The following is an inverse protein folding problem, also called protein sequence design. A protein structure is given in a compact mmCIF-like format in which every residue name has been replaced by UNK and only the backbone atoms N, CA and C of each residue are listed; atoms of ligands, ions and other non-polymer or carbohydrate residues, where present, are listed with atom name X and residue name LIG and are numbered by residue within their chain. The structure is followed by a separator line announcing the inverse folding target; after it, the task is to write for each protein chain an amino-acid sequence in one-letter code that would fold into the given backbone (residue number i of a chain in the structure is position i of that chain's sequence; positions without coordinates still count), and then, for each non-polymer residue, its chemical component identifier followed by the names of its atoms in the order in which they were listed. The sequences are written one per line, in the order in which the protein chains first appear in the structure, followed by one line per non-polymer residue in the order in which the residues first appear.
data_IF_389726607212
#
_entry.id   IF_389726607212
#
_cell.length_a   1.000
_cell.length_b   1.000
_cell.length_c   1.000
_cell.angle_alpha   90.00
_cell.angle_beta   90.00
_cell.angle_gamma   90.00
#
_symmetry.space_group_name_H-M   'P 1'
#
loop_
_entity.id
_entity.type
_entity.pdbx_description
1 polymer ?
#
# COMPACT_ATOMS: atom_id res chain seq x y z
N UNK A 1 0.30 -3.93 -32.58
CA UNK A 1 -0.16 -4.61 -31.48
C UNK A 1 0.44 -6.32 -31.48
N UNK A 2 0.26 -6.59 -33.27
CA UNK A 2 0.55 -8.21 -33.68
C UNK A 2 2.00 -8.48 -33.58
N UNK A 3 2.58 -7.31 -34.21
CA UNK A 3 4.54 -7.36 -34.15
C UNK A 3 5.01 -7.28 -33.32
N UNK A 4 4.57 -6.48 -31.94
CA UNK A 4 4.51 -6.25 -30.71
C UNK A 4 4.51 -8.37 -29.97
N UNK A 5 3.24 -8.72 -30.03
CA UNK A 5 3.35 -10.02 -29.53
C UNK A 5 4.20 -11.24 -29.62
N UNK A 6 4.82 -11.33 -31.46
CA UNK A 6 5.24 -11.98 -31.95
C UNK A 6 6.35 -12.16 -31.04
N UNK A 7 7.10 -11.27 -30.90
CA UNK A 7 8.23 -10.80 -29.90
C UNK A 7 8.24 -11.79 -28.67
N UNK A 8 7.25 -11.68 -27.96
CA UNK A 8 7.03 -12.35 -26.97
C UNK A 8 6.38 -13.93 -26.94
N UNK A 9 5.64 -14.03 -27.83
CA UNK A 9 5.10 -15.42 -27.96
C UNK A 9 6.00 -16.28 -29.12
N UNK A 10 7.15 -16.73 -28.86
CA UNK A 10 8.13 -17.50 -29.93
C UNK A 10 7.13 -18.81 -30.20
N UNK A 11 6.94 -19.24 -31.05
CA UNK A 11 6.28 -20.34 -31.93
C UNK A 11 4.77 -20.65 -32.40
N UNK A 12 4.01 -18.90 -32.11
CA UNK A 12 2.93 -18.68 -32.35
C UNK A 12 2.89 -18.77 -33.85
N UNK A 13 1.81 -19.21 -34.48
CA UNK A 13 1.23 -19.04 -35.74
C UNK A 13 0.55 -17.46 -35.59
N UNK A 14 0.17 -17.35 -36.57
CA UNK A 14 -0.91 -16.41 -37.31
C UNK A 14 -2.73 -16.29 -36.42
N UNK A 15 -2.46 -16.97 -36.29
CA UNK A 15 -3.97 -17.62 -35.91
C UNK A 15 -4.06 -18.21 -33.99
N UNK A 16 -2.91 -18.50 -33.54
CA UNK A 16 -2.46 -18.48 -32.10
C UNK A 16 -2.21 -16.89 -31.82
N UNK A 17 -1.06 -15.85 -32.36
CA UNK A 17 -1.36 -14.70 -32.13
C UNK A 17 -2.73 -14.28 -31.88
N UNK A 18 -3.20 -13.87 -33.23
CA UNK A 18 -4.43 -13.25 -33.01
C UNK A 18 -5.47 -13.89 -31.87
N UNK A 19 -5.49 -14.66 -31.30
CA UNK A 19 -6.66 -15.51 -30.68
C UNK A 19 -5.48 -14.58 -29.11
N UNK A 20 -4.47 -14.70 -28.98
CA UNK A 20 -4.28 -14.28 -27.94
C UNK A 20 -3.91 -12.45 -27.59
N UNK A 21 -4.26 -11.69 -28.36
CA UNK A 21 -4.85 -10.55 -28.25
C UNK A 21 -5.96 -10.58 -28.35
N UNK A 22 -6.91 -11.34 -28.09
CA UNK A 22 -7.99 -11.50 -28.16
C UNK A 22 -8.47 -11.37 -26.31
N UNK A 23 -7.77 -12.70 -26.22
CA UNK A 23 -7.62 -12.59 -24.64
C UNK A 23 -7.16 -11.43 -24.07
N UNK A 24 -6.05 -10.75 -24.27
CA UNK A 24 -5.36 -9.74 -23.54
C UNK A 24 -6.40 -8.72 -23.19
N UNK A 25 -7.21 -7.58 -24.26
CA UNK A 25 -8.36 -7.31 -24.25
C UNK A 25 -9.15 -7.98 -23.50
N UNK A 26 -9.42 -8.63 -22.73
CA UNK A 26 -10.74 -9.46 -22.44
C UNK A 26 -9.95 -10.01 -20.46
N UNK A 27 -9.63 -8.97 -19.49
CA UNK A 27 -9.44 -9.03 -18.17
C UNK A 27 -10.16 -10.24 -17.51
N UNK A 28 -11.35 -10.16 -17.93
CA UNK A 28 -12.58 -11.28 -17.53
C UNK A 28 -12.10 -13.13 -18.02
N UNK A 29 -11.41 -12.93 -19.12
CA UNK A 29 -11.58 -14.77 -19.61
C UNK A 29 -10.28 -15.29 -19.13
N UNK A 30 -10.72 -16.67 -18.88
CA UNK A 30 -10.04 -17.38 -18.17
C UNK A 30 -8.78 -17.46 -18.31
N UNK A 31 -8.22 -17.20 -19.15
CA UNK A 31 -6.83 -17.63 -19.43
C UNK A 31 -6.04 -16.38 -19.51
N UNK A 32 -6.58 -15.42 -18.89
CA UNK A 32 -6.15 -13.59 -19.35
C UNK A 32 -4.81 -13.51 -18.56
N UNK A 33 -4.64 -14.07 -17.07
CA UNK A 33 -3.94 -13.88 -16.42
C UNK A 33 -2.75 -14.61 -16.52
N UNK A 34 -2.69 -16.36 -17.42
CA UNK A 34 -1.70 -16.67 -17.96
C UNK A 34 -0.90 -16.02 -19.01
N UNK A 35 -2.04 -15.70 -19.94
CA UNK A 35 -1.44 -15.16 -21.22
C UNK A 35 -0.61 -13.41 -20.61
N UNK A 36 -1.50 -13.08 -19.73
CA UNK A 36 -0.55 -11.80 -19.16
C UNK A 36 0.72 -12.23 -18.29
N UNK A 37 0.96 -12.98 -17.73
CA UNK A 37 2.22 -13.84 -16.99
C UNK A 37 2.99 -14.24 -18.28
N UNK A 38 2.84 -14.60 -19.01
CA UNK A 38 3.79 -15.07 -20.15
C UNK A 38 4.50 -13.77 -21.06
N UNK A 39 3.92 -12.62 -21.06
CA UNK A 39 4.18 -11.40 -21.43
C UNK A 39 5.41 -10.79 -20.48
N UNK A 40 4.49 -10.13 -19.41
CA UNK A 40 5.09 -9.78 -17.96
C UNK A 40 6.66 -10.87 -17.33
N UNK A 41 6.56 -11.94 -17.94
CA UNK A 41 8.09 -12.88 -17.65
C UNK A 41 8.81 -11.91 -18.64
N UNK A 42 8.89 -12.11 -19.95
CA UNK A 42 9.54 -11.89 -20.88
C UNK A 42 9.70 -10.23 -21.30
N UNK A 43 8.71 -9.16 -21.07
CA UNK A 43 8.87 -7.67 -21.29
C UNK A 43 9.22 -7.22 -19.94
N UNK A 44 9.93 -6.11 -20.48
CA UNK A 44 10.74 -5.22 -19.39
C UNK A 44 9.85 -3.71 -19.87
N UNK A 45 9.38 -3.54 -20.55
CA UNK A 45 9.18 -2.65 -21.53
C UNK A 45 7.56 -2.14 -20.62
N UNK A 46 7.23 -0.84 -20.41
CA UNK A 46 6.04 -0.92 -19.81
C UNK A 46 5.10 0.08 -21.22
N UNK A 47 5.87 0.71 -21.35
CA UNK A 47 4.69 1.17 -22.81
C UNK A 47 4.51 -0.26 -23.90
N UNK A 48 5.15 -1.16 -23.88
CA UNK A 48 4.48 -2.36 -25.04
C UNK A 48 3.75 -2.63 -24.15
N UNK A 49 3.48 -3.17 -23.13
CA UNK A 49 2.53 -3.87 -22.16
C UNK A 49 1.17 -2.94 -21.90
N UNK A 50 1.38 -2.23 -22.04
CA UNK A 50 -0.15 -1.15 -21.42
C UNK A 50 -0.21 -0.85 -23.03
N UNK A 51 0.28 -1.18 -24.48
CA UNK A 51 -0.46 -0.89 -25.79
C UNK A 51 -1.19 -2.10 -25.97
N UNK A 52 -1.18 -3.15 -24.74
CA UNK A 52 -2.37 -4.36 -24.72
C UNK A 52 -3.27 -4.01 -23.51
N UNK A 53 -3.01 -3.49 -22.94
CA UNK A 53 -4.24 -2.90 -21.75
C UNK A 53 -3.90 -1.59 -20.79
N UNK A 54 -4.66 -1.03 -20.19
CA UNK A 54 -4.58 0.16 -19.61
C UNK A 54 -3.96 -0.22 -18.59
N UNK A 55 -3.69 1.08 -18.12
CA UNK A 55 -2.94 1.18 -16.52
C UNK A 55 -3.55 0.60 -15.26
N UNK A 56 -5.15 1.45 -15.52
CA UNK A 56 -5.88 1.08 -14.62
C UNK A 56 -6.53 -0.80 -14.42
N UNK A 57 -6.30 -1.07 -15.68
CA UNK A 57 -6.75 -3.23 -15.69
C UNK A 57 -5.77 -3.54 -15.04
N UNK A 58 -4.56 -2.93 -15.77
CA UNK A 58 -3.29 -3.37 -14.93
C UNK A 58 -3.37 -3.34 -13.85
N UNK A 59 -4.03 -2.45 -13.12
CA UNK A 59 -4.11 -2.41 -11.34
C UNK A 59 -4.59 -2.97 -10.71
N UNK A 60 -5.59 -3.64 -11.33
CA UNK A 60 -6.85 -4.08 -11.01
C UNK A 60 -6.51 -5.51 -10.54
N UNK A 61 -5.88 -6.22 -12.05
CA UNK A 61 -5.30 -7.92 -12.22
C UNK A 61 -4.35 -7.70 -11.38
N UNK A 62 -3.20 -6.84 -11.13
CA UNK A 62 -2.10 -7.18 -10.69
C UNK A 62 -1.88 -7.86 -9.25
N UNK A 63 -2.64 -8.17 -8.38
CA UNK A 63 -2.34 -8.97 -7.45
C UNK A 63 -2.48 -10.12 -7.59
N UNK A 64 -3.84 -10.49 -8.26
CA UNK A 64 -4.18 -11.87 -8.81
C UNK A 64 -3.25 -12.63 -9.75
N UNK A 65 -2.60 -11.91 -10.68
CA UNK A 65 -1.54 -11.82 -11.73
C UNK A 65 -0.09 -12.26 -10.81
N UNK A 66 0.38 -11.64 -10.18
CA UNK A 66 1.35 -11.70 -9.00
C UNK A 66 1.23 -13.22 -8.13
N UNK A 67 -0.36 -13.16 -7.53
CA UNK A 67 -0.38 -14.74 -6.66
C UNK A 67 -0.24 -16.09 -8.10
N UNK A 68 -1.00 -15.58 -9.53
CA UNK A 68 -0.22 -17.11 -9.60
C UNK A 68 1.07 -16.90 -10.42
N UNK A 69 1.27 -15.97 -10.39
CA UNK A 69 2.95 -15.91 -11.21
C UNK A 69 3.80 -16.61 -9.64
N UNK A 70 3.75 -16.52 -9.08
CA UNK A 70 4.21 -16.99 -7.55
C UNK A 70 4.27 -18.66 -7.58
N UNK A 71 2.74 -18.85 -7.57
CA UNK A 71 2.58 -20.44 -7.74
C UNK A 71 3.39 -20.96 -8.69
N UNK A 72 3.58 -20.46 -10.45
CA UNK A 72 4.45 -21.24 -10.86
C UNK A 72 5.91 -21.01 -10.99
N UNK A 73 6.26 -19.81 -10.30
CA UNK A 73 8.06 -19.70 -10.31
C UNK A 73 7.93 -18.58 -9.11
N UNK A 74 8.40 -19.50 -8.15
CA UNK A 74 9.03 -19.57 -6.58
C UNK A 74 9.94 -17.81 -6.76
N UNK A 75 10.78 -17.75 -7.73
CA UNK A 75 11.49 -16.42 -7.41
C UNK A 75 11.43 -15.49 -9.55
N UNK A 76 11.41 -14.48 -9.40
CA UNK A 76 11.59 -13.83 -10.45
C UNK A 76 11.84 -12.17 -10.85
N UNK A 77 13.29 -12.03 -11.21
CA UNK A 77 13.31 -10.35 -11.72
C UNK A 77 12.25 -10.03 -12.27
N UNK A 78 11.55 -10.00 -13.09
CA UNK A 78 10.70 -9.44 -13.93
C UNK A 78 9.24 -9.42 -13.11
N UNK A 79 9.34 -10.11 -12.09
CA UNK A 79 8.06 -9.72 -10.80
C UNK A 79 8.05 -8.70 -10.18
N UNK A 80 9.30 -8.75 -10.04
CA UNK A 80 9.63 -8.22 -8.79
C UNK A 80 9.78 -6.60 -9.60
N UNK A 81 10.33 -6.19 -10.71
CA UNK A 81 10.38 -5.15 -11.67
C UNK A 81 9.05 -4.76 -12.06
N UNK A 82 8.51 -6.01 -12.36
CA UNK A 82 6.42 -5.27 -13.02
C UNK A 82 6.03 -4.90 -11.09
N UNK A 83 6.34 -5.86 -10.32
CA UNK A 83 5.79 -4.93 -8.93
C UNK A 83 6.25 -3.55 -8.81
N UNK A 84 7.11 -3.20 -9.14
CA UNK A 84 7.64 -1.85 -8.80
C UNK A 84 6.99 -0.55 -9.72
N UNK A 85 6.67 -0.93 -11.07
CA UNK A 85 5.50 -0.55 -11.95
C UNK A 85 4.32 0.06 -11.54
N UNK A 86 3.86 -1.33 -10.64
CA UNK A 86 2.26 -1.18 -10.38
C UNK A 86 2.72 -0.17 -8.57
N UNK A 87 3.65 -0.59 -7.86
CA UNK A 87 3.54 0.47 -6.91
C UNK A 87 3.91 1.88 -7.77
N UNK A 88 4.33 2.65 -8.45
CA UNK A 88 4.45 3.76 -9.10
C UNK A 88 3.03 4.34 -9.46
N UNK A 89 2.49 2.86 -10.49
CA UNK A 89 0.54 3.37 -10.68
C UNK A 89 0.28 3.43 -9.52
N UNK A 90 0.13 2.76 -8.64
CA UNK A 90 -0.68 2.84 -7.32
C UNK A 90 -0.79 4.05 -6.61
N UNK A 91 0.68 4.64 -6.28
CA UNK A 91 1.02 6.08 -5.77
C UNK A 91 -0.10 6.73 -6.06
N UNK A 92 -0.32 7.33 -7.27
CA UNK A 92 -1.34 7.46 -7.82
C UNK A 92 -2.69 7.41 -7.47
N UNK A 93 -3.07 6.55 -7.30
CA UNK A 93 -4.42 6.43 -6.45
C UNK A 93 -4.82 6.38 -4.81
N UNK A 94 -3.52 5.60 -3.91
CA UNK A 94 -3.87 5.62 -2.96
C UNK A 94 -2.48 6.60 -1.73
N UNK A 95 -2.20 6.96 -0.93
CA UNK A 95 -1.20 7.57 -0.68
C UNK A 95 -0.89 5.96 0.59
N UNK A 96 0.36 6.46 0.23
CA UNK A 96 1.46 5.14 1.21
C UNK A 96 0.85 4.76 2.39
N UNK A 97 0.33 3.59 2.81
CA UNK A 97 0.22 3.21 3.81
C UNK A 97 1.37 2.43 4.49
N UNK A 98 2.39 3.63 5.51
CA UNK A 98 3.52 3.08 6.08
C UNK A 98 3.10 2.04 6.62
N UNK A 99 4.47 1.05 6.63
CA UNK A 99 4.23 -0.17 7.35
C UNK A 99 4.28 0.56 8.64
N UNK A 100 3.74 -0.68 9.58
CA UNK A 100 3.13 -0.64 10.75
C UNK A 100 4.87 -0.96 11.75
N UNK A 101 5.45 0.07 11.52
CA UNK A 101 6.77 0.25 12.23
C UNK A 101 6.87 0.50 13.59
N UNK A 102 7.63 0.11 14.44
CA UNK A 102 7.79 0.67 15.52
C UNK A 102 7.53 2.21 15.91
N UNK A 103 6.88 2.71 16.88
CA UNK A 103 6.02 4.13 16.81
C UNK A 103 7.62 4.95 16.76
N UNK A 104 8.20 6.22 16.58
CA UNK A 104 9.45 6.95 16.58
C UNK A 104 9.45 7.03 18.03
N UNK A 105 10.68 6.91 18.14
CA UNK A 105 11.19 7.41 19.95
C UNK A 105 10.73 8.62 20.50
N UNK A 106 11.00 9.86 19.52
CA UNK A 106 9.62 10.97 20.23
C UNK A 106 8.17 10.93 20.42
N UNK A 107 7.58 9.95 19.63
CA UNK A 107 5.97 9.69 20.07
C UNK A 107 6.00 8.89 21.16
N UNK A 108 6.71 7.84 21.52
CA UNK A 108 7.02 7.22 22.72
C UNK A 108 7.11 8.11 23.86
N UNK A 109 8.41 9.04 23.80
CA UNK A 109 8.13 10.08 25.12
C UNK A 109 6.64 10.92 24.93
N UNK A 110 6.51 11.62 24.18
CA UNK A 110 5.15 12.34 24.46
C UNK A 110 4.21 11.44 25.12
N UNK A 111 3.93 9.97 24.51
CA UNK A 111 3.08 9.47 24.56
C UNK A 111 3.12 9.22 26.93
N UNK A 112 3.99 8.35 26.68
CA UNK A 112 4.37 8.54 28.22
C UNK A 112 4.69 9.54 28.92
N UNK A 113 5.03 10.69 28.54
CA UNK A 113 5.05 11.98 29.07
C UNK A 113 2.88 12.65 29.80
N UNK A 114 2.29 12.37 28.47
CA UNK A 114 0.69 12.36 28.98
C UNK A 114 0.18 11.73 30.05
N UNK A 115 0.85 9.90 29.53
CA UNK A 115 0.08 9.40 30.62
C UNK A 115 0.50 9.54 31.93
N UNK A 116 1.61 10.04 32.15
CA UNK A 116 2.14 10.62 33.73
C UNK A 116 1.63 11.74 34.19
N UNK A 117 1.46 12.58 33.58
CA UNK A 117 0.30 13.93 33.48
C UNK A 117 -0.81 13.35 33.84
N UNK A 118 -1.38 12.59 33.12
CA UNK A 118 -2.87 12.79 33.51
C UNK A 118 -3.16 11.57 34.60
N UNK A 119 -2.15 10.56 35.20
CA UNK A 119 -2.08 9.93 36.01
C UNK A 119 -1.94 10.65 37.53
N UNK A 120 -0.93 11.22 37.18
CA UNK A 120 -0.60 12.38 38.56
C UNK A 120 -2.06 13.62 38.63
N UNK A 121 -3.20 13.43 37.73
CA UNK A 121 -4.15 14.09 38.14
C UNK A 121 -5.11 13.31 38.28
N UNK A 122 -4.76 12.28 38.73
CA UNK A 122 -5.87 11.31 39.13
C UNK A 122 -7.33 11.18 37.81
N UNK A 123 -6.74 11.08 36.55
CA UNK A 123 -7.74 11.10 35.18
C UNK A 123 -7.40 9.63 34.84
N UNK A 124 -8.93 8.78 34.93
CA UNK A 124 -8.98 7.92 33.30
C UNK A 124 -8.58 8.20 31.95
N UNK A 125 -8.50 7.28 31.17
CA UNK A 125 -8.16 7.67 29.96
C UNK A 125 -9.52 7.73 29.21
N UNK A 126 -10.57 7.85 29.54
CA UNK A 126 -11.82 8.03 29.40
C UNK A 126 -12.48 9.28 30.16
N UNK A 127 -11.68 10.09 30.58
CA UNK A 127 -11.39 10.75 31.63
C UNK A 127 -11.00 12.14 31.49
N UNK A 128 -10.04 11.52 30.37
CA UNK A 128 -9.31 12.59 29.62
C UNK A 128 -9.73 13.04 27.99
N UNK A 129 -9.87 11.67 27.47
CA UNK A 129 -11.05 11.55 26.18
C UNK A 129 -12.53 13.09 26.23
N UNK A 130 -13.22 12.78 27.19
CA UNK A 130 -14.04 13.43 27.59
C UNK A 130 -13.78 14.87 27.64
N UNK A 131 -12.46 14.88 28.13
CA UNK A 131 -12.53 16.55 28.41
C UNK A 131 -11.43 16.77 26.95
N UNK A 132 -11.21 16.27 25.83
CA UNK A 132 -10.09 16.81 25.16
C UNK A 132 -11.62 16.27 23.85
N UNK A 133 -12.31 15.90 24.04
CA UNK A 133 -13.55 15.95 22.61
C UNK A 133 -13.00 14.70 21.78
N UNK A 134 -12.19 12.87 22.50
CA UNK A 134 -11.95 12.11 22.12
C UNK A 134 -12.38 10.92 22.46
N UNK A 135 -12.41 10.31 21.84
CA UNK A 135 -12.36 8.42 22.36
C UNK A 135 -11.38 7.91 22.78
N UNK A 136 -11.61 7.29 24.36
CA UNK A 136 -10.77 6.59 24.55
C UNK A 136 -9.62 5.47 24.45
N UNK A 137 -9.88 5.00 23.17
CA UNK A 137 -9.24 4.24 22.26
C UNK A 137 -7.74 5.23 21.95
N UNK A 138 -8.31 6.51 21.71
CA UNK A 138 -7.57 7.00 20.69
C UNK A 138 -6.77 7.39 21.54
N UNK A 139 -6.92 8.06 23.22
CA UNK A 139 -6.37 8.11 24.11
C UNK A 139 -5.06 7.30 24.62
N UNK A 140 -5.58 5.98 24.55
CA UNK A 140 -4.84 4.84 24.75
C UNK A 140 -3.71 4.71 23.55
N UNK A 141 -4.06 4.71 22.25
CA UNK A 141 -3.01 4.92 21.26
C UNK A 141 -1.86 5.93 21.31
N UNK A 142 -2.46 7.13 21.92
CA UNK A 142 -1.91 8.34 21.98
C UNK A 142 -0.66 8.20 23.42
N UNK A 143 -1.38 7.33 24.18
CA UNK A 143 -0.03 7.49 25.46
C UNK A 143 0.67 5.84 25.11
N UNK A 144 0.52 4.95 23.82
CA UNK A 144 1.17 4.55 23.19
C UNK A 144 2.35 5.20 22.24
N UNK A 145 2.12 5.42 22.19
CA UNK A 145 3.11 6.46 20.72
C UNK A 145 1.96 6.12 19.19
N UNK A 146 1.10 5.07 19.32
CA UNK A 146 0.73 4.57 18.13
C UNK A 146 0.01 5.63 17.18
N UNK A 147 -0.43 6.67 18.19
CA UNK A 147 -1.44 7.44 17.01
C UNK A 147 -0.31 8.66 16.89
N UNK A 148 -0.43 9.18 15.36
CA UNK A 148 -0.06 10.48 14.82
C UNK A 148 -1.28 11.80 15.20
N UNK A 149 -0.95 12.61 16.14
CA UNK A 149 -1.75 13.41 16.58
C UNK A 149 -1.61 15.18 15.58
N UNK A 150 -2.69 16.16 15.62
CA UNK A 150 -2.44 16.77 15.07
C UNK A 150 -1.79 17.70 16.28
N UNK A 151 -0.79 19.08 16.08
CA UNK A 151 -0.09 20.00 17.25
C UNK A 151 -1.42 20.72 17.33
N UNK A 152 -2.87 20.58 17.16
CA UNK A 152 -3.97 21.17 17.79
C UNK A 152 -4.46 20.52 18.94
N UNK A 153 -4.57 19.07 18.75
CA UNK A 153 -4.59 18.15 20.07
C UNK A 153 -3.29 17.80 20.71
N UNK A 154 -2.32 17.91 20.11
CA UNK A 154 -1.18 17.80 21.54
C UNK A 154 -1.27 19.06 22.20
N UNK A 155 -1.66 20.35 21.88
CA UNK A 155 -1.93 21.40 22.76
C UNK A 155 -2.68 21.65 23.83
N UNK A 156 -4.54 20.90 23.14
CA UNK A 156 -5.34 20.80 23.80
C UNK A 156 -5.20 19.96 25.24
N UNK A 157 -4.36 18.79 24.88
CA UNK A 157 -3.93 17.66 25.76
C UNK A 157 -2.89 18.43 26.81
N UNK A 158 -1.95 19.01 26.08
CA UNK A 158 -1.12 20.11 27.07
C UNK A 158 -1.71 20.87 28.02
N UNK A 159 -2.38 21.73 27.81
CA UNK A 159 -3.36 22.81 28.08
C UNK A 159 -4.56 21.92 29.29
N UNK A 160 -4.90 20.81 29.21
CA UNK A 160 -5.72 20.37 30.42
C UNK A 160 -4.62 19.55 31.23
N UNK A 161 -3.58 18.72 30.76
CA UNK A 161 -2.77 18.28 31.36
C UNK A 161 -1.52 19.46 32.15
N UNK A 162 -1.79 20.72 31.76
CA UNK A 162 -0.62 21.44 32.07
C UNK A 162 0.62 21.33 32.02
N UNK A 163 0.79 20.35 31.25
CA UNK A 163 1.96 20.25 30.60
C UNK A 163 3.07 22.06 29.84
N UNK A 164 3.94 22.07 30.56
CA UNK A 164 4.79 23.39 30.28
C UNK A 164 6.24 22.94 29.16
N UNK A 165 6.63 22.06 29.01
CA UNK A 165 7.70 21.45 28.32
C UNK A 165 7.50 20.04 27.79
N UNK A 166 7.68 20.04 26.65
CA UNK A 166 8.05 18.39 25.87
C UNK A 166 9.24 18.45 25.66
N UNK A 167 9.80 17.67 26.31
CA UNK A 167 11.32 16.90 25.96
C UNK A 167 10.97 15.62 24.42
N UNK A 168 11.95 16.06 23.40
CA UNK A 168 12.15 15.08 22.71
C UNK A 168 12.97 14.03 22.18
#
# INVERSE_FOLDING_TARGET
MKQVLAKYFWGFNAKALKETEKILKDPQHPRFIERLVTILSRCDKPKELFSFISKDEFVEVWPKTKNYWRKIALESDFRDWWQTIYERLMQKYKPLKKPKGKPPASFLKIGRMIKQERIKKGLTQSGLALRVGMRQPDISKIEEGKKNITLQTLDSLCKILEIKNIEL
#
